data_IF_115604122296
#
_entry.id   IF_115604122296
#
_cell.length_a   1.000
_cell.length_b   1.000
_cell.length_c   1.000
_cell.angle_alpha   90.00
_cell.angle_beta   90.00
_cell.angle_gamma   90.00
#
_symmetry.space_group_name_H-M   'P 1'
#
loop_
_entity.id
_entity.type
_entity.pdbx_description
1 polymer ?
#
# COMPACT_ATOMS: atom_id res chain seq x y z
N UNK A 1 11.43 -0.29 -0.18
CA UNK A 1 11.72 0.81 -0.67
C UNK A 1 11.48 1.83 0.26
N UNK A 2 10.45 2.25 0.21
CA UNK A 2 9.84 3.42 0.95
C UNK A 2 9.06 2.68 2.12
N UNK A 3 8.47 1.27 1.50
CA UNK A 3 8.18 0.82 3.06
C UNK A 3 9.22 0.58 4.43
N UNK A 4 9.87 0.45 4.10
CA UNK A 4 11.67 0.35 4.97
C UNK A 4 12.00 1.58 5.30
N UNK A 5 11.45 2.90 4.93
CA UNK A 5 12.01 4.08 5.35
C UNK A 5 10.74 4.43 6.46
N UNK A 6 9.58 4.43 6.09
CA UNK A 6 8.38 4.62 7.23
C UNK A 6 8.30 3.75 8.06
N UNK A 7 8.78 2.19 7.79
CA UNK A 7 8.67 1.48 9.27
C UNK A 7 9.77 2.40 9.86
N UNK A 8 11.45 2.45 9.82
CA UNK A 8 12.11 3.26 10.61
C UNK A 8 11.43 4.39 10.73
N UNK A 9 11.13 5.11 10.24
CA UNK A 9 10.59 6.56 10.87
C UNK A 9 9.55 6.09 11.85
N UNK A 10 8.68 5.34 11.99
CA UNK A 10 7.54 4.66 12.86
C UNK A 10 8.49 3.97 13.67
N UNK A 11 9.11 3.39 13.65
CA UNK A 11 9.75 2.94 14.99
C UNK A 11 10.40 4.09 15.81
N UNK A 12 11.50 5.09 15.23
CA UNK A 12 12.08 6.02 15.69
C UNK A 12 10.99 6.70 16.92
N UNK A 13 9.60 6.95 16.01
CA UNK A 13 8.47 7.71 16.66
C UNK A 13 7.72 6.91 18.30
N UNK A 14 7.94 5.63 17.80
CA UNK A 14 7.28 4.94 19.21
C UNK A 14 8.34 4.52 19.72
N UNK A 15 9.74 5.11 20.23
CA UNK A 15 10.20 5.13 21.62
C UNK A 15 9.67 6.33 22.33
N UNK A 16 8.67 7.20 21.79
CA UNK A 16 8.24 8.04 22.73
C UNK A 16 6.63 7.89 22.78
N UNK A 17 5.69 7.15 22.03
CA UNK A 17 4.47 6.98 22.33
C UNK A 17 4.34 5.77 21.24
N UNK A 18 4.08 4.83 21.94
CA UNK A 18 3.51 3.09 21.11
C UNK A 18 2.41 3.59 20.38
N UNK A 19 1.57 3.78 20.46
CA UNK A 19 0.47 4.10 19.51
C UNK A 19 0.79 5.81 18.35
N UNK A 20 2.08 5.58 17.78
CA UNK A 20 2.40 6.55 16.77
C UNK A 20 1.88 6.33 15.55
N UNK A 21 1.56 6.87 14.75
CA UNK A 21 1.35 7.13 13.51
C UNK A 21 2.20 7.86 12.51
N UNK A 22 2.57 7.38 10.73
CA UNK A 22 3.29 8.30 10.01
C UNK A 22 2.18 7.71 8.98
N UNK A 23 2.01 8.95 8.43
CA UNK A 23 1.19 9.02 7.04
C UNK A 23 1.76 9.53 5.86
N UNK A 24 1.25 9.34 4.63
CA UNK A 24 1.70 10.07 3.37
C UNK A 24 0.93 11.71 3.68
N UNK A 25 1.64 12.36 2.89
CA UNK A 25 0.98 14.32 2.99
C UNK A 25 1.16 14.21 1.97
N UNK A 26 0.56 15.60 1.69
CA UNK A 26 0.55 16.52 0.01
C UNK A 26 1.88 17.09 0.51
N UNK A 27 2.06 17.62 1.83
CA UNK A 27 3.02 18.85 1.79
C UNK A 27 4.33 18.61 2.18
N UNK A 28 4.52 17.12 2.05
CA UNK A 28 5.91 16.63 2.79
C UNK A 28 5.89 14.99 2.58
N UNK A 29 6.88 14.21 2.12
CA UNK A 29 6.58 12.72 2.08
C UNK A 29 6.01 11.78 3.06
N UNK A 30 5.98 12.08 4.13
CA UNK A 30 5.82 11.90 5.49
C UNK A 30 5.35 11.97 6.51
N UNK A 31 4.03 12.29 7.18
CA UNK A 31 3.28 13.46 8.83
C UNK A 31 3.52 12.60 9.46
N UNK A 32 3.69 12.90 10.92
CA UNK A 32 3.06 12.74 11.72
C UNK A 32 2.68 13.37 12.69
N UNK A 33 1.78 13.33 13.78
CA UNK A 33 0.30 13.85 14.47
C UNK A 33 1.08 13.40 15.96
N UNK A 34 1.77 12.62 16.55
CA UNK A 34 2.51 12.31 17.36
C UNK A 34 2.70 13.65 18.59
N UNK A 35 3.26 14.64 18.53
CA UNK A 35 3.21 15.92 18.99
C UNK A 35 1.91 16.29 19.93
N UNK A 36 0.75 16.53 19.09
CA UNK A 36 -0.33 16.64 19.71
C UNK A 36 -1.09 15.02 20.82
N UNK A 37 -0.73 14.18 20.37
CA UNK A 37 -1.01 12.83 21.13
C UNK A 37 -0.40 13.48 22.33
N UNK A 38 1.02 13.40 22.55
CA UNK A 38 2.12 13.76 24.09
C UNK A 38 1.50 14.78 24.32
N UNK A 39 0.83 16.43 23.71
CA UNK A 39 0.50 17.21 24.25
C UNK A 39 -0.57 17.11 25.52
N UNK A 40 -1.07 16.23 24.77
CA UNK A 40 -2.86 15.88 26.03
C UNK A 40 -2.16 15.21 27.38
N UNK A 41 -1.14 14.42 26.87
CA UNK A 41 -0.78 13.25 28.07
C UNK A 41 -0.10 14.52 29.06
N UNK A 42 1.20 15.16 28.31
CA UNK A 42 2.06 16.24 29.23
C UNK A 42 1.57 16.88 29.72
N UNK A 43 -0.05 17.53 29.01
CA UNK A 43 0.11 19.08 28.78
C UNK A 43 0.81 20.36 28.56
N UNK A 44 1.78 20.12 27.95
CA UNK A 44 2.69 20.96 27.06
C UNK A 44 2.09 21.23 25.49
N UNK A 45 2.80 22.54 25.08
CA UNK A 45 2.43 23.15 23.72
C UNK A 45 3.08 21.89 22.61
N UNK A 46 2.33 21.39 22.27
CA UNK A 46 2.27 20.54 20.49
C UNK A 46 3.55 20.66 19.93
N UNK A 47 3.87 22.41 19.55
CA UNK A 47 5.15 22.76 18.47
C UNK A 47 6.31 22.56 19.37
N UNK A 48 6.19 22.55 20.55
CA UNK A 48 7.66 22.59 21.28
C UNK A 48 7.88 21.08 21.37
N UNK A 49 6.94 20.34 21.41
CA UNK A 49 7.41 18.86 21.58
C UNK A 49 7.51 18.49 20.10
N UNK A 50 6.81 18.67 19.07
CA UNK A 50 7.44 18.00 18.16
C UNK A 50 8.72 18.55 17.55
N UNK A 51 9.39 20.05 18.16
CA UNK A 51 10.23 20.80 17.72
C UNK A 51 11.58 19.58 18.31
N UNK A 52 11.70 19.42 19.90
CA UNK A 52 12.12 18.59 20.83
C UNK A 52 11.74 17.20 19.83
N UNK A 53 11.25 16.51 19.36
CA UNK A 53 11.55 14.91 18.78
C UNK A 53 11.96 15.08 17.83
N UNK A 54 11.93 16.11 16.89
CA UNK A 54 12.44 16.39 15.30
C UNK A 54 14.09 16.39 15.38
N UNK A 55 14.32 17.08 16.47
CA UNK A 55 15.31 17.05 16.83
C UNK A 55 16.53 16.12 17.37
N UNK A 56 15.73 15.45 18.64
CA UNK A 56 16.21 13.84 18.61
C UNK A 56 16.23 12.52 17.53
N UNK A 57 15.27 12.80 16.46
CA UNK A 57 14.96 11.69 15.98
C UNK A 57 16.02 11.95 14.85
N UNK A 58 16.18 13.56 14.45
CA UNK A 58 17.32 13.65 13.17
C UNK A 58 18.70 13.37 13.68
N UNK A 59 18.78 12.70 14.73
CA UNK A 59 19.93 12.04 14.46
C UNK A 59 20.11 10.83 14.39
N UNK A 60 19.62 9.87 14.47
CA UNK A 60 19.01 8.85 14.05
C UNK A 60 18.68 8.22 12.90
N UNK A 61 18.23 9.38 12.50
CA UNK A 61 18.02 9.36 10.86
C UNK A 61 18.61 9.39 9.90
N UNK A 62 19.05 8.21 8.88
CA UNK A 62 20.01 8.30 7.95
C UNK A 62 19.89 9.55 7.13
N UNK A 63 20.82 10.42 6.00
CA UNK A 63 20.78 11.73 5.70
C UNK A 63 19.54 11.59 4.53
N UNK A 64 19.15 10.52 3.96
CA UNK A 64 18.28 9.37 3.14
C UNK A 64 16.67 10.81 3.36
N UNK A 65 16.81 11.08 5.00
CA UNK A 65 15.24 11.54 5.15
C UNK A 65 15.41 12.60 6.11
N UNK A 66 15.32 14.36 5.79
CA UNK A 66 14.90 15.03 6.80
C UNK A 66 13.62 15.54 7.55
N UNK A 67 13.99 15.87 8.89
CA UNK A 67 12.53 16.04 9.27
C UNK A 67 12.77 17.41 9.70
N UNK A 68 11.44 18.11 9.76
CA UNK A 68 10.83 19.44 10.21
C UNK A 68 9.77 19.25 11.13
N UNK A 69 9.64 20.10 12.32
CA UNK A 69 8.49 20.75 13.25
C UNK A 69 7.79 21.79 12.28
N UNK A 70 6.36 21.61 12.45
CA UNK A 70 5.97 22.95 12.03
C UNK A 70 4.72 22.60 12.63
N UNK A 71 4.32 23.83 13.48
CA UNK A 71 2.81 24.09 14.14
C UNK A 71 2.22 22.41 14.69
N UNK A 72 3.07 21.82 15.41
CA UNK A 72 2.83 20.52 15.78
C UNK A 72 2.47 19.15 15.25
N UNK A 73 3.48 19.00 13.98
CA UNK A 73 3.28 18.05 13.17
C UNK A 73 4.82 17.72 12.83
N UNK A 74 5.13 16.46 12.55
CA UNK A 74 6.48 16.31 12.28
C UNK A 74 6.36 15.85 10.87
N UNK A 75 7.22 16.65 10.03
CA UNK A 75 7.13 16.55 8.41
C UNK A 75 8.34 15.85 8.17
N UNK A 76 8.63 14.72 7.28
CA UNK A 76 9.69 14.18 6.59
C UNK A 76 9.77 13.88 5.08
N UNK A 77 10.99 14.41 4.93
CA UNK A 77 11.40 14.38 3.74
C UNK A 77 12.22 13.44 3.20
N UNK A 78 12.13 12.99 2.16
CA UNK A 78 13.21 12.18 1.34
C UNK A 78 14.34 13.03 0.95
N UNK A 79 15.63 12.62 0.14
CA UNK A 79 16.31 13.37 0.20
C UNK A 79 16.92 13.23 -1.02
N UNK A 80 17.41 13.78 -1.83
CA UNK A 80 18.55 13.33 -3.41
C UNK A 80 19.09 11.96 -2.69
N UNK A 81 19.56 11.92 -1.55
CA UNK A 81 20.51 10.90 -1.16
C UNK A 81 19.31 9.22 -1.37
N UNK A 82 18.22 9.62 -0.85
CA UNK A 82 17.09 8.54 -0.94
C UNK A 82 16.79 8.23 -2.41
N UNK A 83 17.00 9.32 -3.43
CA UNK A 83 16.74 9.18 -4.61
C UNK A 83 17.52 8.37 -5.20
N UNK A 84 18.76 9.12 -5.23
CA UNK A 84 20.18 8.23 -5.97
C UNK A 84 20.61 6.89 -5.25
N UNK A 85 20.26 6.58 -4.32
CA UNK A 85 20.31 5.15 -3.81
C UNK A 85 19.40 3.99 -4.12
N UNK A 86 17.85 4.43 -4.73
CA UNK A 86 16.84 3.69 -4.67
C UNK A 86 16.28 3.62 -6.10
N UNK A 87 16.48 4.93 -6.94
CA UNK A 87 15.82 4.61 -8.30
C UNK A 87 16.59 3.86 -9.31
N UNK A 88 18.12 3.73 -9.08
CA UNK A 88 18.44 2.76 -9.96
C UNK A 88 18.42 1.39 -9.50
N UNK A 89 17.57 0.69 -8.61
CA UNK A 89 17.26 -0.76 -8.13
C UNK A 89 15.68 -0.69 -8.55
N UNK A 90 15.19 0.38 -9.27
CA UNK A 90 13.51 0.19 -9.20
C UNK A 90 13.49 -1.17 -11.07
N UNK A 91 14.50 -0.62 -11.71
CA UNK A 91 14.45 -1.57 -13.20
C UNK A 91 14.58 -3.47 -12.43
N UNK A 92 15.46 -3.54 -11.81
CA UNK A 92 15.96 -5.19 -11.05
C UNK A 92 14.54 -5.30 -10.30
N UNK A 93 13.55 -4.25 -9.68
CA UNK A 93 13.05 -4.67 -8.44
C UNK A 93 12.10 -5.07 -8.56
N UNK A 94 11.92 -6.74 -7.96
CA UNK A 94 10.99 -7.45 -7.73
C UNK A 94 10.15 -7.72 -6.44
N UNK A 95 8.61 -8.08 -6.43
CA UNK A 95 8.40 -8.59 -5.39
C UNK A 95 8.79 -9.82 -4.90
N UNK A 96 8.84 -9.89 -3.40
CA UNK A 96 9.47 -11.36 -3.09
C UNK A 96 8.40 -12.19 -3.30
N UNK A 97 8.38 -13.42 -3.49
CA UNK A 97 7.45 -14.61 -3.35
C UNK A 97 6.41 -14.79 -1.95
N UNK A 98 5.39 -14.52 -2.41
CA UNK A 98 4.05 -14.80 -1.45
C UNK A 98 3.86 -16.32 -1.31
N UNK A 99 4.08 -16.33 -0.24
CA UNK A 99 3.42 -17.92 0.51
C UNK A 99 2.32 -18.60 0.26
N UNK A 100 1.08 -17.16 0.08
CA UNK A 100 0.00 -17.47 -0.56
C UNK A 100 -0.49 -17.99 -1.45
N UNK A 101 -1.25 -18.61 -1.81
CA UNK A 101 -2.01 -19.27 -3.41
C UNK A 101 -3.19 -18.85 -3.25
N UNK A 102 -3.71 -17.63 -4.52
CA UNK A 102 -4.54 -17.33 -4.63
C UNK A 102 -5.46 -18.29 -5.98
N UNK A 103 -6.60 -18.27 -5.43
CA UNK A 103 -7.49 -18.90 -6.90
C UNK A 103 -8.27 -17.31 -7.03
N UNK A 104 -7.82 -16.87 -8.24
CA UNK A 104 -9.11 -15.86 -9.12
C UNK A 104 -9.81 -16.67 -10.12
N UNK A 105 -11.41 -16.23 -9.55
CA UNK A 105 -12.36 -17.04 -10.05
C UNK A 105 -12.64 -15.50 -10.84
N UNK A 106 -13.00 -15.66 -12.43
CA UNK A 106 -13.71 -14.13 -12.89
C UNK A 106 -14.47 -14.74 -14.71
N UNK A 107 -15.22 -14.08 -14.83
CA UNK A 107 -16.19 -13.98 -16.29
C UNK A 107 -17.17 -14.73 -15.55
N UNK A 108 -16.59 -16.37 -15.79
CA UNK A 108 -17.66 -17.22 -15.53
C UNK A 108 -19.55 -17.43 -15.80
N UNK A 109 -19.10 -17.11 -17.39
CA UNK A 109 -20.42 -16.72 -17.74
C UNK A 109 -21.12 -17.48 -18.21
N UNK A 110 -22.19 -18.48 -17.77
CA UNK A 110 -23.27 -18.99 -18.75
C UNK A 110 -22.91 -19.42 -20.48
N UNK A 111 -22.59 -20.57 -20.80
CA UNK A 111 -22.61 -20.90 -22.39
C UNK A 111 -23.84 -20.70 -22.80
N UNK A 112 -24.62 -19.69 -23.09
CA UNK A 112 -25.95 -20.06 -23.35
C UNK A 112 -26.16 -19.07 -24.36
N UNK A 113 -25.08 -18.41 -24.89
CA UNK A 113 -24.85 -17.43 -26.16
C UNK A 113 -23.46 -16.29 -26.27
N UNK A 114 -23.72 -15.73 -27.14
CA UNK A 114 -22.26 -14.52 -27.05
C UNK A 114 -22.05 -13.89 -26.28
N UNK A 115 -20.58 -13.50 -25.66
CA UNK A 115 -20.05 -12.69 -24.45
C UNK A 115 -20.51 -11.13 -25.64
N UNK A 116 -21.31 -10.44 -25.01
CA UNK A 116 -21.72 -8.85 -24.64
C UNK A 116 -20.65 -8.09 -23.75
N UNK A 117 -20.85 -6.76 -24.18
CA UNK A 117 -20.06 -5.62 -23.48
C UNK A 117 -20.35 -5.38 -21.93
N UNK A 118 -21.61 -6.11 -21.44
CA UNK A 118 -21.77 -6.14 -20.30
C UNK A 118 -21.38 -7.76 -19.46
N UNK A 119 -20.96 -8.47 -20.37
CA UNK A 119 -20.35 -9.88 -19.53
C UNK A 119 -18.49 -9.17 -19.69
N UNK A 120 -18.03 -8.48 -20.42
CA UNK A 120 -16.89 -8.38 -20.78
C UNK A 120 -16.60 -7.54 -19.37
N UNK A 121 -17.21 -7.16 -18.58
CA UNK A 121 -16.50 -6.00 -17.62
C UNK A 121 -16.11 -6.76 -16.48
N UNK A 122 -16.70 -8.13 -16.35
CA UNK A 122 -16.21 -8.81 -15.21
C UNK A 122 -14.66 -9.76 -15.80
N UNK A 123 -14.52 -9.84 -16.80
CA UNK A 123 -13.63 -10.25 -17.63
C UNK A 123 -12.25 -9.23 -17.87
N UNK A 124 -12.46 -8.44 -17.89
CA UNK A 124 -11.67 -7.27 -17.42
C UNK A 124 -11.09 -6.78 -16.50
N UNK A 125 -11.69 -7.10 -15.55
CA UNK A 125 -11.35 -6.69 -13.96
C UNK A 125 -10.81 -7.68 -13.32
N UNK A 126 -11.15 -9.01 -13.42
CA UNK A 126 -10.70 -10.01 -13.23
C UNK A 126 -8.93 -10.20 -13.77
N UNK A 127 -9.17 -10.12 -14.95
CA UNK A 127 -7.44 -10.35 -15.68
C UNK A 127 -6.31 -9.26 -15.01
N UNK A 128 -7.19 -7.84 -15.19
CA UNK A 128 -6.30 -6.45 -14.63
C UNK A 128 -6.10 -6.76 -12.97
N UNK A 129 -6.81 -7.38 -12.12
CA UNK A 129 -6.57 -8.36 -10.73
C UNK A 129 -5.47 -9.57 -10.73
N UNK A 130 -5.62 -10.16 -11.62
CA UNK A 130 -4.18 -11.45 -12.22
C UNK A 130 -3.26 -10.79 -12.49
N UNK A 131 -3.43 -10.12 -13.46
CA UNK A 131 -1.95 -9.55 -13.48
C UNK A 131 -1.37 -8.72 -12.96
N UNK A 132 -2.20 -7.90 -12.15
CA UNK A 132 -1.84 -7.14 -10.83
C UNK A 132 -0.92 -8.51 -9.40
N UNK A 133 -1.25 -9.11 -9.02
CA UNK A 133 -1.14 -10.41 -8.02
C UNK A 133 -0.06 -11.25 -8.67
N UNK A 134 0.07 -11.49 -9.85
CA UNK A 134 1.24 -12.12 -10.79
C UNK A 134 2.63 -11.20 -10.72
N UNK A 135 2.49 -9.53 -10.57
CA UNK A 135 3.55 -8.97 -10.36
C UNK A 135 3.96 -8.49 -9.36
N UNK A 136 2.63 -8.54 -8.23
CA UNK A 136 3.10 -8.96 -6.70
C UNK A 136 3.80 -9.81 -6.41
N UNK A 137 3.96 -11.00 -6.92
CA UNK A 137 4.61 -12.04 -7.05
C UNK A 137 3.78 -13.28 -6.09
N UNK A 138 2.78 -13.21 -6.58
CA UNK A 138 1.77 -14.09 -5.55
C UNK A 138 1.21 -15.44 -6.77
N UNK A 139 1.23 -16.40 -6.10
CA UNK A 139 0.89 -17.87 -6.96
C UNK A 139 -0.67 -17.79 -7.21
N UNK A 140 -0.65 -17.37 -8.58
CA UNK A 140 -2.19 -16.84 -8.35
C UNK A 140 -3.32 -18.29 -9.89
N UNK A 141 -4.01 -19.01 -9.75
CA UNK A 141 -4.64 -19.62 -10.49
C UNK A 141 -5.99 -19.06 -10.81
N UNK A 142 -5.92 -18.33 -12.27
CA UNK A 142 -6.93 -18.28 -13.03
C UNK A 142 -8.01 -18.76 -13.19
N UNK A 143 -9.17 -19.08 -12.62
CA UNK A 143 -10.17 -20.15 -12.87
C UNK A 143 -11.28 -19.40 -13.71
N UNK A 144 -11.93 -20.36 -14.58
CA UNK A 144 -12.73 -19.77 -15.35
C UNK A 144 -14.13 -20.82 -15.29
N UNK A 145 -15.69 -20.51 -14.04
CA UNK A 145 -16.57 -21.33 -13.74
C UNK A 145 -17.25 -22.08 -15.17
N UNK A 146 -17.89 -23.03 -15.92
CA UNK A 146 -18.23 -23.05 -16.78
C UNK A 146 -20.03 -23.91 -16.29
N UNK A 147 -20.80 -23.36 -16.93
CA UNK A 147 -22.30 -24.05 -15.96
C UNK A 147 -22.90 -24.65 -16.74
N UNK A 148 -22.60 -25.80 -17.18
CA UNK A 148 -23.19 -26.58 -18.49
C UNK A 148 -24.27 -27.37 -18.19
N UNK A 149 -24.99 -27.40 -16.37
CA UNK A 149 -26.10 -27.87 -16.34
C UNK A 149 -26.97 -27.44 -15.58
N UNK A 150 -27.15 -25.86 -16.12
CA UNK A 150 -28.05 -24.92 -15.62
C UNK A 150 -29.56 -24.97 -16.72
N UNK A 151 -30.27 -24.41 -16.19
CA UNK A 151 -31.75 -24.18 -16.67
C UNK A 151 -31.92 -23.79 -18.14
N UNK A 152 -30.96 -22.50 -18.11
CA UNK A 152 -30.45 -21.76 -19.40
C UNK A 152 -29.69 -22.87 -20.50
N UNK A 153 -28.88 -23.75 -20.27
CA UNK A 153 -28.45 -24.66 -21.47
C UNK A 153 -29.26 -25.87 -21.54
N UNK A 154 -30.31 -26.38 -20.43
CA UNK A 154 -31.51 -27.20 -20.67
C UNK A 154 -32.35 -26.77 -21.71
N UNK A 155 -32.83 -25.24 -21.37
CA UNK A 155 -33.68 -25.04 -22.75
C UNK A 155 -33.01 -24.41 -24.03
N UNK A 156 -31.81 -24.56 -23.72
CA UNK A 156 -30.47 -24.45 -25.35
C UNK A 156 -30.92 -25.94 -26.09
N UNK A 157 -30.06 -26.48 -24.96
CA UNK A 157 -30.49 -27.99 -25.52
C UNK A 157 -32.01 -28.39 -25.74
N UNK A 158 -33.03 -28.39 -25.74
CA UNK A 158 -34.08 -28.82 -26.05
C UNK A 158 -34.68 -27.72 -27.19
N UNK A 159 -34.35 -26.95 -27.56
CA UNK A 159 -34.73 -25.87 -28.93
C UNK A 159 -33.89 -26.10 -30.08
#
# INVERSE_FOLDING_TARGET
MLSNIKTKILSELKKFDENASVEFSEHCDFASTIAFRLAKKEKRNPALIAEEIAAQISKNLSDAVKVKALNGYLNFYLTNKFYSENLPKIPDFKFNRRDEKIILEHTSVNPSGPIHIGRIRNAIIGDCIGRTLKFCNYETETHYYVNDMGKQIAIIALA
#
